data_IF_490064804730
#
_entry.id   IF_490064804730
#
_cell.length_a   1.000
_cell.length_b   1.000
_cell.length_c   1.000
_cell.angle_alpha   90.00
_cell.angle_beta   90.00
_cell.angle_gamma   90.00
#
_symmetry.space_group_name_H-M   'P 1'
#
loop_
_entity.id
_entity.type
_entity.pdbx_description
1 polymer ?
#
# COMPACT_ATOMS: atom_id res chain seq x y z
N UNK A 1 -33.31 -32.23 -3.58
CA UNK A 1 -32.72 -31.46 -2.97
C UNK A 1 -31.28 -30.90 -4.14
N UNK A 2 -32.15 -29.84 -4.59
CA UNK A 2 -31.06 -29.33 -5.67
C UNK A 2 -30.45 -28.10 -4.92
N UNK A 3 -28.55 -28.56 -5.18
CA UNK A 3 -27.77 -27.98 -4.68
C UNK A 3 -28.04 -26.34 -5.75
N UNK A 4 -28.15 -25.58 -5.45
CA UNK A 4 -28.34 -24.21 -5.73
C UNK A 4 -26.51 -22.95 -5.12
N UNK A 5 -26.52 -24.18 -5.32
CA UNK A 5 -24.75 -23.61 -5.02
C UNK A 5 -23.96 -22.29 -5.88
N UNK A 6 -25.10 -22.08 -6.62
CA UNK A 6 -24.71 -20.58 -7.90
C UNK A 6 -25.74 -19.45 -8.00
N UNK A 7 -27.23 -20.05 -6.94
CA UNK A 7 -28.18 -18.56 -7.35
C UNK A 7 -27.64 -17.53 -7.13
N UNK A 8 -28.67 -16.41 -8.03
CA UNK A 8 -27.85 -14.86 -7.86
C UNK A 8 -28.29 -14.36 -6.32
N UNK A 9 -29.46 -15.17 -5.51
CA UNK A 9 -29.94 -14.89 -4.10
C UNK A 9 -28.64 -15.01 -3.16
N UNK A 10 -27.50 -16.52 -3.25
CA UNK A 10 -26.17 -16.34 -2.90
C UNK A 10 -25.25 -15.42 -2.86
N UNK A 11 -25.35 -15.14 -4.06
CA UNK A 11 -24.32 -14.10 -4.50
C UNK A 11 -24.47 -12.72 -3.74
N UNK A 12 -25.85 -12.34 -3.66
CA UNK A 12 -26.74 -11.48 -3.19
C UNK A 12 -26.39 -10.82 -1.43
N UNK A 13 -26.44 -12.41 -0.88
CA UNK A 13 -26.41 -13.01 0.49
C UNK A 13 -24.40 -12.30 0.28
N UNK A 14 -23.33 -12.67 -0.22
CA UNK A 14 -21.97 -12.92 0.06
C UNK A 14 -21.89 -11.20 0.17
N UNK A 15 -22.26 -10.66 -1.15
CA UNK A 15 -21.88 -8.90 -1.53
C UNK A 15 -22.82 -7.91 -0.42
N UNK A 16 -23.72 -8.61 0.70
CA UNK A 16 -24.03 -7.96 1.95
C UNK A 16 -22.99 -8.19 2.80
N UNK A 17 -22.76 -9.46 3.24
CA UNK A 17 -21.58 -9.96 4.28
C UNK A 17 -20.12 -9.04 3.88
N UNK A 18 -19.95 -8.95 2.92
CA UNK A 18 -18.58 -8.55 2.37
C UNK A 18 -18.70 -6.61 2.50
N UNK A 19 -19.71 -6.33 2.72
CA UNK A 19 -19.91 -4.77 3.21
C UNK A 19 -20.22 -4.51 4.08
N UNK A 20 -20.81 -5.67 5.41
CA UNK A 20 -21.05 -5.87 6.27
C UNK A 20 -19.33 -5.36 7.24
N UNK A 21 -18.35 -6.76 6.68
CA UNK A 21 -17.45 -6.62 6.84
C UNK A 21 -16.45 -5.43 6.98
N UNK A 22 -16.44 -4.82 5.67
CA UNK A 22 -16.18 -3.58 5.35
C UNK A 22 -16.27 -2.82 6.50
N UNK A 23 -17.42 -2.58 6.74
CA UNK A 23 -18.05 -1.27 7.79
C UNK A 23 -17.04 -1.78 9.10
N UNK A 24 -16.76 -3.16 9.55
CA UNK A 24 -16.01 -3.20 11.13
C UNK A 24 -14.66 -2.87 10.14
N UNK A 25 -14.49 -3.33 9.50
CA UNK A 25 -12.42 -3.30 9.12
C UNK A 25 -12.40 -1.48 9.04
N UNK A 26 -13.34 -0.41 8.80
CA UNK A 26 -13.48 0.98 8.90
C UNK A 26 -13.30 1.43 10.08
N UNK A 27 -14.38 0.53 11.22
CA UNK A 27 -14.51 1.15 12.46
C UNK A 27 -13.05 0.63 13.71
N UNK A 28 -12.25 -0.33 13.00
CA UNK A 28 -11.29 -0.84 13.51
C UNK A 28 -9.48 -0.24 13.15
N UNK A 29 -9.60 0.67 12.10
CA UNK A 29 -8.55 1.54 11.53
C UNK A 29 -8.13 2.61 12.25
N UNK A 30 -6.76 3.24 12.99
CA UNK A 30 -6.48 4.55 13.03
C UNK A 30 -7.13 5.36 11.79
N UNK A 31 -7.50 6.43 11.99
CA UNK A 31 -8.09 7.64 11.30
C UNK A 31 -6.83 7.75 10.29
N UNK A 32 -5.84 8.11 10.50
CA UNK A 32 -4.68 8.34 9.51
C UNK A 32 -4.61 7.17 8.49
N UNK A 33 -4.76 5.99 8.55
CA UNK A 33 -4.41 4.90 8.02
C UNK A 33 -6.02 4.68 7.00
N UNK A 34 -7.07 5.07 7.68
CA UNK A 34 -8.48 4.79 7.11
C UNK A 34 -8.48 5.62 6.13
N UNK A 35 -8.08 7.18 5.65
CA UNK A 35 -8.33 7.65 4.51
C UNK A 35 -7.65 6.55 3.19
N UNK A 36 -6.42 6.59 3.37
CA UNK A 36 -5.56 5.56 2.33
C UNK A 36 -6.85 4.14 1.59
N UNK A 37 -7.33 3.41 2.91
CA UNK A 37 -7.79 2.34 3.21
C UNK A 37 -9.71 2.57 2.28
N UNK A 38 -9.91 4.31 2.59
CA UNK A 38 -11.48 4.16 2.56
C UNK A 38 -11.83 3.95 0.89
N UNK A 39 -11.25 3.83 -0.14
CA UNK A 39 -10.93 3.41 -1.71
C UNK A 39 -11.48 1.63 -2.20
N UNK A 40 -11.27 1.20 -1.30
CA UNK A 40 -11.63 -0.58 -1.24
C UNK A 40 -13.09 -0.65 -0.44
N UNK A 41 -13.92 -0.54 -2.05
CA UNK A 41 -15.00 -1.23 -1.25
C UNK A 41 -15.75 -2.93 -0.94
N UNK A 42 -14.70 -3.75 -0.90
CA UNK A 42 -14.17 -4.89 -0.49
C UNK A 42 -13.63 -5.56 0.66
N UNK A 43 -13.85 -6.17 1.15
CA UNK A 43 -13.25 -7.03 2.13
C UNK A 43 -11.91 -7.29 2.20
N UNK A 44 -11.64 -8.15 0.74
CA UNK A 44 -10.61 -8.39 0.39
C UNK A 44 -9.85 -7.48 0.06
N UNK A 45 -10.51 -6.97 -0.61
CA UNK A 45 -8.76 -6.00 -1.40
C UNK A 45 -8.36 -4.56 -0.13
N UNK A 46 -9.66 -4.46 1.06
CA UNK A 46 -9.14 -3.69 2.05
C UNK A 46 -8.36 -4.20 3.12
N UNK A 47 -8.20 -5.64 3.00
CA UNK A 47 -7.21 -6.87 4.04
C UNK A 47 -6.28 -7.04 3.11
N UNK A 48 -5.75 -6.80 2.02
CA UNK A 48 -4.72 -6.72 0.98
C UNK A 48 -4.10 -5.76 1.53
N UNK A 49 -4.77 -4.65 1.58
CA UNK A 49 -3.68 -3.05 1.45
C UNK A 49 -3.44 -3.08 2.78
N UNK A 50 -4.18 -3.61 3.84
CA UNK A 50 -4.32 -3.25 5.49
C UNK A 50 -3.14 -4.11 5.55
N UNK A 51 -2.86 -5.23 5.24
CA UNK A 51 -2.14 -6.21 5.81
C UNK A 51 -0.70 -5.73 4.90
N UNK A 52 -0.65 -5.06 4.00
CA UNK A 52 0.57 -4.24 3.31
C UNK A 52 1.40 -3.51 4.44
N UNK A 53 0.49 -2.56 4.78
CA UNK A 53 0.59 -1.04 5.80
C UNK A 53 0.93 -2.04 6.96
N UNK A 54 0.03 -2.64 7.74
CA UNK A 54 0.61 -3.29 9.51
C UNK A 54 1.97 -4.26 8.69
N UNK A 55 2.56 -4.77 7.93
CA UNK A 55 2.87 -6.04 7.95
C UNK A 55 4.44 -5.73 8.58
N UNK A 56 4.46 -5.01 9.26
CA UNK A 56 5.37 -4.28 10.57
C UNK A 56 6.93 -4.05 9.31
N UNK A 57 7.02 -4.05 8.43
CA UNK A 57 8.45 -3.29 7.52
C UNK A 57 8.94 -1.89 7.71
N UNK A 58 7.99 -1.33 8.70
CA UNK A 58 8.52 -0.51 9.16
C UNK A 58 10.18 -0.03 9.52
N UNK A 59 10.87 -1.30 10.57
CA UNK A 59 12.35 -1.28 10.67
C UNK A 59 12.74 -1.36 9.02
N UNK A 60 12.81 -1.77 8.17
CA UNK A 60 12.87 -1.85 6.82
C UNK A 60 13.01 -0.72 5.78
N UNK A 61 11.55 -0.16 6.39
CA UNK A 61 11.44 1.25 5.84
C UNK A 61 12.35 2.21 6.30
N UNK A 62 12.19 2.48 7.60
CA UNK A 62 14.00 2.83 8.28
C UNK A 62 15.33 2.73 7.59
N UNK A 63 15.23 1.63 7.89
CA UNK A 63 17.13 1.46 7.00
C UNK A 63 16.62 1.58 5.96
N UNK A 64 15.44 1.56 4.87
CA UNK A 64 15.86 2.05 3.22
C UNK A 64 16.12 3.44 3.76
N UNK A 65 15.33 4.42 4.04
CA UNK A 65 15.38 5.83 4.04
C UNK A 65 16.75 6.06 4.57
N UNK A 66 17.44 5.34 5.71
CA UNK A 66 18.64 5.97 6.24
C UNK A 66 19.68 5.43 5.41
N UNK A 67 19.91 4.06 4.52
CA UNK A 67 20.54 3.85 3.38
C UNK A 67 20.44 4.92 2.81
N UNK A 68 19.71 5.62 2.17
CA UNK A 68 19.17 7.08 1.19
C UNK A 68 20.14 8.12 1.65
N UNK A 69 19.50 8.16 2.99
CA UNK A 69 20.37 9.35 3.18
C UNK A 69 21.89 9.84 3.69
N UNK A 70 22.12 8.26 4.24
CA UNK A 70 23.47 7.97 3.94
C UNK A 70 24.68 7.97 3.22
N UNK A 71 23.74 8.28 1.85
CA UNK A 71 24.50 7.82 0.59
C UNK A 71 25.32 9.33 0.30
N UNK A 72 26.74 8.93 0.02
CA UNK A 72 27.76 9.61 -0.04
C UNK A 72 28.41 9.19 -0.99
N UNK A 73 28.93 10.14 -2.43
CA UNK A 73 29.65 9.17 -3.55
C UNK A 73 31.21 9.63 -2.52
N UNK A 74 31.72 8.83 -2.38
CA UNK A 74 33.27 8.24 -2.23
C UNK A 74 33.54 7.82 -3.73
N UNK A 75 34.90 8.73 -3.68
CA UNK A 75 35.48 8.71 -4.99
C UNK A 75 36.10 7.53 -5.91
N UNK A 76 35.89 6.14 -5.54
CA UNK A 76 36.48 5.01 -5.80
C UNK A 76 35.69 4.27 -6.58
N UNK A 77 34.66 4.28 -6.63
CA UNK A 77 34.01 3.18 -7.51
C UNK A 77 32.49 3.42 -7.64
N UNK A 78 32.49 4.48 -9.04
CA UNK A 78 31.25 4.94 -9.30
C UNK A 78 29.68 3.81 -9.75
N UNK A 79 30.62 2.94 -10.41
CA UNK A 79 29.74 1.70 -10.85
C UNK A 79 29.19 1.11 -9.21
N UNK A 80 29.84 1.00 -8.20
CA UNK A 80 29.52 0.67 -6.78
C UNK A 80 27.98 1.13 -6.17
N UNK A 81 28.67 3.03 -6.01
CA UNK A 81 27.50 3.65 -5.80
C UNK A 81 26.60 3.65 -6.59
N UNK A 82 26.40 3.98 -7.56
CA UNK A 82 25.27 3.58 -8.61
C UNK A 82 24.25 2.49 -8.48
N UNK A 83 25.22 1.45 -8.05
CA UNK A 83 24.45 0.16 -7.76
C UNK A 83 23.81 0.49 -6.34
N UNK A 84 24.21 0.56 -5.54
CA UNK A 84 24.24 1.06 -4.09
C UNK A 84 22.94 1.76 -4.10
N UNK A 85 22.95 2.80 -4.89
CA UNK A 85 21.49 4.22 -4.80
C UNK A 85 20.78 3.48 -6.05
N UNK A 86 20.79 2.63 -6.75
CA UNK A 86 19.38 2.34 -7.48
C UNK A 86 18.60 1.15 -6.31
N UNK A 87 19.56 0.25 -5.92
CA UNK A 87 18.85 -1.07 -4.45
C UNK A 87 18.46 0.02 -3.36
N UNK A 88 18.91 0.79 -2.82
CA UNK A 88 18.24 1.80 -1.65
C UNK A 88 17.19 2.20 -2.66
N UNK A 89 16.97 2.88 -3.15
CA UNK A 89 15.57 3.54 -4.05
C UNK A 89 14.89 2.53 -4.34
N UNK A 90 14.93 1.44 -5.09
CA UNK A 90 14.18 0.31 -5.55
C UNK A 90 13.57 -0.50 -3.81
N UNK A 91 14.25 -0.34 -2.91
CA UNK A 91 13.65 -0.77 -1.80
C UNK A 91 12.82 0.33 -0.76
N UNK A 92 13.16 1.56 -1.02
CA UNK A 92 11.78 2.49 -0.94
C UNK A 92 10.75 2.45 -1.53
N UNK A 93 11.02 2.52 -3.05
CA UNK A 93 9.79 2.29 -3.79
C UNK A 93 8.64 1.10 -3.21
N UNK A 94 9.71 0.22 -2.74
CA UNK A 94 8.29 -0.90 -1.91
C UNK A 94 7.72 -0.49 -1.36
N UNK A 95 7.83 0.46 -0.27
CA UNK A 95 7.24 1.44 0.55
C UNK A 95 5.84 1.93 0.21
N UNK A 96 6.57 2.87 -1.02
CA UNK A 96 5.83 3.91 -1.35
C UNK A 96 4.63 3.49 -2.47
N UNK A 97 3.96 2.36 -2.31
CA UNK A 97 3.21 1.66 -3.63
C UNK A 97 2.76 2.40 -4.22
N UNK A 98 2.03 2.06 -5.77
CA UNK A 98 2.00 2.68 -6.34
C UNK A 98 0.86 3.95 -6.64
N UNK A 99 -0.40 3.58 -5.64
CA UNK A 99 -1.68 4.45 -5.24
C UNK A 99 -0.64 6.02 -4.69
N UNK A 100 0.27 6.04 -3.89
CA UNK A 100 1.02 7.06 -3.25
C UNK A 100 2.03 7.53 -3.86
N UNK A 101 2.37 7.03 -5.50
CA UNK A 101 3.02 7.78 -6.21
C UNK A 101 2.24 8.80 -7.29
N UNK A 102 0.94 8.11 -7.78
CA UNK A 102 -0.07 8.58 -8.11
C UNK A 102 -0.41 10.01 -7.60
N UNK A 103 -0.77 9.41 -6.23
CA UNK A 103 -1.37 10.87 -5.19
C UNK A 103 -0.18 12.11 -5.12
N UNK A 104 1.21 11.42 -5.33
CA UNK A 104 2.21 12.18 -5.05
C UNK A 104 2.35 13.56 -5.94
N UNK A 105 2.34 12.68 -7.65
CA UNK A 105 2.15 13.18 -8.76
C UNK A 105 0.94 14.04 -9.11
N UNK A 106 -0.34 13.42 -8.48
CA UNK A 106 -1.38 14.90 -8.84
C UNK A 106 -0.98 15.78 -7.80
N UNK A 107 -0.59 16.04 -6.75
CA UNK A 107 -0.38 17.19 -5.86
C UNK A 107 0.63 17.74 -6.17
N UNK A 108 1.71 17.20 -7.49
CA UNK A 108 2.79 17.87 -7.73
C UNK A 108 2.20 18.84 -9.12
N UNK A 109 1.07 18.33 -9.58
CA UNK A 109 0.20 18.78 -10.91
C UNK A 109 -0.66 20.12 -10.64
N UNK A 110 -1.37 19.44 -9.33
CA UNK A 110 -1.72 21.27 -8.84
C UNK A 110 -1.14 22.66 -7.79
N UNK A 111 0.20 21.82 -7.56
CA UNK A 111 1.54 22.93 -7.24
C UNK A 111 2.18 23.75 -8.69
N UNK A 112 1.89 23.24 -9.61
CA UNK A 112 2.45 23.51 -10.94
C UNK A 112 1.44 24.34 -11.79
N UNK A 113 -0.21 24.74 -11.12
CA UNK A 113 -0.76 25.19 -11.60
C UNK A 113 -1.44 26.70 -10.93
#
# INVERSE_FOLDING_TARGET
MENAEGSDESRAKWKKLDFQLCAVLWQSVEPNILGTLRAFKTSCSFWKKAQNIYANDIQRLYDATQKIASLKQINHEMTSHIAEAQSAVEELKMFLTDDSLEGMKQLEELLEK
#
